data_IF_840659046414
#
_entry.id   IF_840659046414
#
_cell.length_a   1.000
_cell.length_b   1.000
_cell.length_c   1.000
_cell.angle_alpha   90.00
_cell.angle_beta   90.00
_cell.angle_gamma   90.00
#
_symmetry.space_group_name_H-M   'P 1'
#
loop_
_entity.id
_entity.type
_entity.pdbx_description
1 polymer ?
#
# COMPACT_ATOMS: atom_id res chain seq x y z
N UNK A 1 7.10 5.27 10.80
CA UNK A 1 6.55 4.18 11.37
C UNK A 1 6.98 3.34 12.65
N UNK A 2 8.61 3.06 12.20
CA UNK A 2 9.21 2.52 13.30
C UNK A 2 9.15 3.24 14.64
N UNK A 3 9.34 4.81 14.40
CA UNK A 3 9.39 5.72 15.21
C UNK A 3 7.98 5.87 16.22
N UNK A 4 6.86 6.03 15.39
CA UNK A 4 5.82 6.14 16.02
C UNK A 4 5.58 4.96 17.22
N UNK A 5 5.62 3.59 16.72
CA UNK A 5 5.91 2.28 17.48
C UNK A 5 6.89 2.57 18.74
N UNK A 6 7.78 3.09 18.53
CA UNK A 6 8.81 3.14 19.68
C UNK A 6 8.06 4.05 20.75
N UNK A 7 7.98 5.42 20.26
CA UNK A 7 7.59 6.34 20.86
C UNK A 7 5.52 5.87 21.43
N UNK A 8 5.03 4.83 21.05
CA UNK A 8 3.78 4.21 21.24
C UNK A 8 4.26 3.08 22.50
N UNK A 9 5.20 2.79 22.24
CA UNK A 9 6.20 1.61 23.75
C UNK A 9 6.30 2.22 24.99
N UNK A 10 7.12 3.67 24.64
CA UNK A 10 7.57 4.28 25.58
C UNK A 10 6.24 5.26 26.49
N UNK A 11 5.50 5.50 25.62
CA UNK A 11 4.06 5.92 26.39
C UNK A 11 3.29 4.88 27.11
N UNK A 12 3.49 3.74 26.96
CA UNK A 12 2.77 2.00 27.26
C UNK A 12 1.71 2.18 26.70
N UNK A 13 1.18 2.35 25.28
CA UNK A 13 -0.17 2.37 24.48
C UNK A 13 0.61 0.95 23.80
N UNK A 14 1.49 0.33 23.62
CA UNK A 14 2.06 -0.75 23.51
C UNK A 14 2.54 -1.80 24.44
N UNK A 15 2.24 -2.89 24.68
CA UNK A 15 2.87 -3.77 25.75
C UNK A 15 4.13 -4.64 25.17
N UNK A 16 5.25 -4.99 26.14
CA UNK A 16 5.97 -5.75 25.93
C UNK A 16 6.05 -7.16 25.03
N UNK A 17 4.87 -7.52 25.30
CA UNK A 17 4.00 -8.53 25.19
C UNK A 17 3.27 -8.87 23.60
N UNK A 18 3.13 -7.73 23.16
CA UNK A 18 2.38 -7.21 22.08
C UNK A 18 3.58 -7.56 21.05
N UNK A 19 4.55 -6.71 21.43
CA UNK A 19 5.92 -6.72 20.27
C UNK A 19 6.37 -8.40 20.10
N UNK A 20 6.74 -8.76 21.58
CA UNK A 20 7.06 -10.06 21.26
C UNK A 20 6.48 -10.92 20.45
N UNK A 21 5.14 -11.00 20.70
CA UNK A 21 4.19 -11.84 19.88
C UNK A 21 4.26 -11.91 18.72
N UNK A 22 4.26 -10.26 18.33
CA UNK A 22 4.60 -10.53 16.61
C UNK A 22 5.53 -10.56 16.25
N UNK A 23 6.79 -10.86 16.65
CA UNK A 23 7.78 -11.40 16.77
C UNK A 23 7.77 -12.62 16.41
N UNK A 24 7.34 -13.74 16.96
CA UNK A 24 7.20 -14.70 17.26
C UNK A 24 6.41 -15.63 16.18
N UNK A 25 5.55 -14.21 15.77
CA UNK A 25 4.44 -14.82 14.32
C UNK A 25 5.14 -14.24 13.09
N UNK A 26 6.20 -13.08 12.98
CA UNK A 26 7.24 -13.07 12.04
C UNK A 26 8.20 -14.13 11.91
N UNK A 27 9.13 -14.68 12.90
CA UNK A 27 9.92 -15.83 12.95
C UNK A 27 8.99 -17.27 12.25
N UNK A 28 7.83 -17.46 12.35
CA UNK A 28 7.27 -18.13 11.61
C UNK A 28 7.05 -18.30 10.24
N UNK A 29 7.07 -16.76 9.46
CA UNK A 29 6.51 -16.62 8.18
C UNK A 29 7.26 -17.37 7.43
N UNK A 30 6.63 -17.63 6.13
CA UNK A 30 8.06 -18.06 5.05
C UNK A 30 7.12 -18.57 3.50
N UNK A 31 5.86 -17.06 3.66
CA UNK A 31 5.43 -16.87 2.67
C UNK A 31 5.45 -15.54 2.82
N UNK A 32 6.42 -15.08 1.96
CA UNK A 32 6.75 -13.29 1.77
C UNK A 32 5.88 -12.98 -0.09
N UNK A 33 5.56 -11.58 0.53
CA UNK A 33 4.57 -11.08 -0.45
C UNK A 33 4.77 -11.33 -2.26
N UNK A 34 6.22 -10.51 -1.78
CA UNK A 34 7.10 -10.84 -3.51
C UNK A 34 7.36 -12.11 -4.24
N UNK A 35 7.57 -13.23 -3.21
CA UNK A 35 7.74 -14.50 -3.60
C UNK A 35 6.41 -14.93 -4.14
N UNK A 36 4.97 -14.44 -3.47
CA UNK A 36 4.12 -15.05 -4.35
C UNK A 36 3.22 -14.35 -5.24
N UNK A 37 3.42 -13.13 -5.30
CA UNK A 37 2.64 -12.08 -6.12
C UNK A 37 3.36 -11.74 -7.59
N UNK A 38 3.42 -11.72 -8.43
CA UNK A 38 4.26 -11.12 -9.71
C UNK A 38 3.40 -11.05 -10.73
N UNK A 39 3.89 -10.09 -11.27
CA UNK A 39 3.12 -8.91 -12.37
C UNK A 39 3.48 -10.06 -13.98
N UNK A 40 2.42 -10.05 -14.39
CA UNK A 40 1.85 -11.55 -15.27
C UNK A 40 2.13 -10.25 -16.65
N UNK A 41 2.03 -11.09 -17.88
CA UNK A 41 2.22 -11.00 -19.31
C UNK A 41 1.07 -11.65 -19.82
N UNK A 42 -0.01 -11.10 -20.65
CA UNK A 42 -0.58 -12.41 -21.10
C UNK A 42 0.09 -12.51 -22.40
N UNK A 43 -0.37 -13.54 -23.53
CA UNK A 43 -0.14 -13.90 -24.09
C UNK A 43 -0.29 -12.49 -25.65
N UNK A 44 0.16 -11.92 -26.62
CA UNK A 44 -0.17 -11.49 -27.86
C UNK A 44 -1.67 -12.30 -28.63
N UNK A 45 -2.36 -11.42 -28.99
CA UNK A 45 -3.01 -11.35 -29.56
C UNK A 45 -3.60 -10.09 -30.72
N UNK A 46 -4.35 -10.20 -31.78
CA UNK A 46 -4.50 -9.19 -33.02
C UNK A 46 -5.60 -9.10 -32.44
N UNK A 47 -5.61 -7.27 -32.78
CA UNK A 47 -6.54 -6.34 -31.95
C UNK A 47 -6.25 -5.49 -33.25
N UNK A 48 -7.65 -5.26 -33.61
CA UNK A 48 -8.03 -4.51 -34.55
C UNK A 48 -8.93 -3.31 -34.06
N UNK A 49 -7.94 -2.03 -34.37
CA UNK A 49 -8.19 -0.61 -33.83
C UNK A 49 -8.21 0.52 -35.15
N UNK A 50 -9.15 1.33 -35.53
CA UNK A 50 -9.36 2.56 -36.33
C UNK A 50 -8.41 1.75 -37.70
N UNK A 51 -8.96 0.56 -38.26
CA UNK A 51 -8.19 -0.06 -39.49
C UNK A 51 -7.69 -0.50 -39.51
N UNK A 52 -6.85 -0.62 -38.13
CA UNK A 52 -5.23 -1.09 -38.44
C UNK A 52 -5.32 -2.37 -37.66
N UNK A 53 -4.17 -3.27 -37.85
CA UNK A 53 -3.97 -4.56 -37.11
C UNK A 53 -3.18 -4.25 -35.97
N UNK A 54 -3.24 -4.70 -34.30
CA UNK A 54 -2.08 -4.66 -33.90
C UNK A 54 -1.77 -6.41 -33.47
N UNK A 55 -0.90 -6.00 -32.61
CA UNK A 55 -0.53 -6.84 -31.44
C UNK A 55 -0.74 -6.83 -30.20
N UNK A 56 -2.17 -7.00 -29.35
CA UNK A 56 -2.45 -6.96 -28.22
C UNK A 56 -1.52 -7.90 -26.83
N UNK A 57 -1.31 -6.86 -25.84
CA UNK A 57 -1.01 -7.89 -25.02
C UNK A 57 -1.53 -6.91 -23.59
N UNK A 58 -1.70 -7.49 -22.50
CA UNK A 58 -2.08 -7.13 -21.16
C UNK A 58 -1.00 -7.35 -20.12
N UNK A 59 -0.70 -6.56 -19.22
CA UNK A 59 0.22 -6.30 -18.38
C UNK A 59 -0.53 -6.33 -16.85
N UNK A 60 -0.69 -6.95 -16.17
CA UNK A 60 -1.76 -7.26 -14.71
C UNK A 60 -0.51 -7.28 -13.40
N UNK A 61 -0.86 -6.05 -12.75
CA UNK A 61 -0.51 -5.54 -11.72
C UNK A 61 -1.07 -5.94 -10.15
N UNK A 62 -0.30 -7.12 -9.67
CA UNK A 62 -1.47 -7.40 -8.16
C UNK A 62 -1.22 -6.32 -6.75
N UNK A 63 -2.61 -6.16 -6.96
CA UNK A 63 -2.83 -5.01 -5.65
C UNK A 63 -3.39 -5.95 -4.70
N UNK A 64 -3.11 -5.98 -3.39
CA UNK A 64 -3.69 -6.21 -1.86
C UNK A 64 -3.95 -5.64 -0.91
N UNK A 65 -4.95 -5.45 -0.49
CA UNK A 65 -6.07 -4.48 0.39
C UNK A 65 -6.35 -5.02 1.64
N UNK A 66 -5.93 -4.80 2.78
CA UNK A 66 -6.25 -4.95 4.25
C UNK A 66 -6.90 -3.67 4.88
N UNK A 67 -8.11 -4.15 5.08
CA UNK A 67 -9.23 -3.02 6.12
C UNK A 67 -9.25 -3.24 6.90
N UNK A 68 -8.37 -2.23 8.05
CA UNK A 68 -8.88 -1.99 9.64
C UNK A 68 -10.03 -1.85 10.09
N UNK A 69 -10.18 -0.67 9.32
CA UNK A 69 -11.88 -0.36 9.73
C UNK A 69 -12.99 0.45 8.61
N UNK A 70 -13.58 0.70 8.37
CA UNK A 70 -14.60 1.58 7.40
C UNK A 70 -13.70 2.93 6.93
N UNK A 71 -12.91 3.31 7.48
CA UNK A 71 -11.81 4.88 6.82
C UNK A 71 -10.86 4.53 6.94
N UNK A 72 -9.82 3.42 7.02
CA UNK A 72 -8.95 3.08 7.34
C UNK A 72 -8.15 2.00 6.96
N UNK A 73 -7.55 2.00 6.10
CA UNK A 73 -7.07 0.53 4.92
C UNK A 73 -5.21 0.50 4.93
N UNK A 74 -4.82 -0.42 4.75
CA UNK A 74 -3.73 -0.44 3.86
C UNK A 74 -3.75 -1.18 2.72
N UNK A 75 -2.63 -0.43 1.44
CA UNK A 75 -3.12 -1.06 0.10
C UNK A 75 -1.44 -1.52 -0.02
N UNK A 76 -1.12 -2.91 -0.71
CA UNK A 76 0.47 -3.37 -1.07
C UNK A 76 0.00 -3.27 -2.32
N UNK A 77 0.61 -2.67 -3.47
CA UNK A 77 0.77 -2.61 -4.88
C UNK A 77 2.11 -3.44 -5.12
N UNK A 78 1.92 -3.98 -6.09
CA UNK A 78 3.17 -4.77 -7.03
C UNK A 78 3.65 -4.01 -7.73
N UNK A 79 4.99 -3.61 -8.19
CA UNK A 79 5.43 -2.91 -9.32
C UNK A 79 6.89 -3.07 -9.31
N UNK A 80 7.42 -2.75 -10.91
CA UNK A 80 8.49 -2.88 -11.11
C UNK A 80 9.50 -2.18 -9.95
N UNK A 81 10.82 -2.79 -9.86
CA UNK A 81 11.48 -2.24 -8.71
C UNK A 81 12.56 -1.25 -10.05
N UNK A 82 12.85 0.16 -9.40
CA UNK A 82 13.32 0.96 -10.21
C UNK A 82 14.66 0.78 -10.28
N UNK A 83 15.62 0.67 -11.76
CA UNK A 83 16.62 0.53 -11.94
C UNK A 83 17.50 -1.17 -11.06
N UNK A 84 16.14 -2.29 -10.84
CA UNK A 84 16.33 -3.38 -11.25
C UNK A 84 15.53 -4.62 -11.93
N UNK A 85 15.79 -5.87 -11.80
CA UNK A 85 14.86 -6.72 -12.61
C UNK A 85 13.91 -7.42 -12.00
N UNK A 86 13.94 -7.05 -10.84
CA UNK A 86 12.83 -7.62 -9.55
C UNK A 86 12.11 -6.90 -9.64
N UNK A 87 10.23 -7.32 -9.42
CA UNK A 87 9.28 -6.57 -8.53
C UNK A 87 9.67 -6.23 -7.18
N UNK A 88 8.79 -5.27 -6.68
CA UNK A 88 9.20 -4.80 -5.55
C UNK A 88 7.74 -4.82 -5.16
N UNK A 89 7.62 -4.80 -3.72
CA UNK A 89 6.20 -4.22 -2.89
C UNK A 89 5.77 -2.97 -1.96
N UNK A 90 5.48 -1.70 -3.04
CA UNK A 90 5.11 -0.68 -2.31
C UNK A 90 3.61 -0.53 -1.50
N UNK A 91 4.27 -0.24 0.25
CA UNK A 91 3.02 -0.10 1.23
C UNK A 91 2.42 1.21 1.16
N UNK A 92 1.34 1.04 1.05
CA UNK A 92 0.36 2.69 1.54
C UNK A 92 -0.45 2.53 2.47
N UNK A 93 -0.82 3.55 3.44
CA UNK A 93 -1.33 3.49 4.24
C UNK A 93 -2.91 4.98 3.88
N UNK A 94 -3.94 4.15 3.70
CA UNK A 94 -4.96 5.23 3.39
C UNK A 94 -6.09 5.07 4.75
N UNK A 95 -6.56 6.61 4.20
CA UNK A 95 -7.53 6.51 5.63
C UNK A 95 -8.18 8.36 4.98
N UNK A 96 -9.18 8.25 5.58
CA UNK A 96 -10.38 9.51 5.08
C UNK A 96 -9.83 10.61 5.37
N UNK A 97 -10.12 11.39 4.46
CA UNK A 97 -9.61 12.93 4.70
C UNK A 97 -10.70 13.77 5.79
N UNK A 98 -11.93 13.30 6.51
CA UNK A 98 -12.13 13.30 8.08
C UNK A 98 -11.64 12.75 9.25
N UNK A 99 -10.57 12.22 8.92
CA UNK A 99 -9.85 11.69 10.58
C UNK A 99 -9.00 12.63 10.48
N UNK A 100 -8.38 13.66 9.75
CA UNK A 100 -7.62 14.94 9.97
C UNK A 100 -7.95 16.20 11.07
N UNK A 101 -7.28 16.44 11.68
CA UNK A 101 -7.55 17.70 12.43
C UNK A 101 -7.01 19.01 11.72
N UNK A 102 -7.52 19.76 11.23
CA UNK A 102 -6.96 21.43 11.02
C UNK A 102 -8.09 22.09 11.57
N UNK A 103 -7.73 23.46 11.79
CA UNK A 103 -8.28 24.68 12.09
C UNK A 103 -9.52 24.84 11.39
N UNK A 104 -9.91 24.43 10.24
CA UNK A 104 -10.87 24.58 9.39
C UNK A 104 -11.07 22.88 8.49
N UNK A 105 -12.80 22.39 8.64
CA UNK A 105 -12.48 21.23 8.13
C UNK A 105 -12.24 21.65 6.83
N UNK A 106 -11.69 19.94 6.11
CA UNK A 106 -11.13 19.82 4.78
C UNK A 106 -12.04 19.67 3.47
N UNK A 107 -13.29 18.97 4.30
CA UNK A 107 -14.49 18.68 3.67
C UNK A 107 -14.37 20.02 2.68
N UNK A 108 -14.88 19.14 1.32
CA UNK A 108 -15.92 20.73 0.58
C UNK A 108 -14.62 22.18 0.40
N UNK A 109 -13.32 21.77 0.64
CA UNK A 109 -12.67 22.85 0.18
C UNK A 109 -11.31 22.95 -0.67
N UNK A 110 -10.75 23.67 -0.73
CA UNK A 110 -9.13 23.97 -1.34
C UNK A 110 -8.23 23.69 -0.12
N UNK A 111 -7.40 22.93 0.14
CA UNK A 111 -6.14 23.44 0.85
C UNK A 111 -5.41 24.81 0.22
N UNK A 112 -4.66 25.43 1.99
CA UNK A 112 -4.01 26.49 1.41
C UNK A 112 -2.72 26.02 0.97
N UNK A 113 -1.90 27.30 0.42
CA UNK A 113 -0.73 26.80 0.17
C UNK A 113 0.49 26.86 1.51
N UNK A 114 0.74 25.51 1.36
CA UNK A 114 1.52 24.75 2.69
C UNK A 114 0.86 24.66 4.12
N UNK A 115 -0.82 24.17 3.55
CA UNK A 115 -1.24 23.68 4.52
C UNK A 115 -0.88 22.56 5.10
N UNK A 116 -1.04 22.22 6.53
CA UNK A 116 -1.01 20.65 7.14
C UNK A 116 -1.96 20.70 8.03
N UNK A 117 -2.02 19.42 8.31
CA UNK A 117 -3.25 18.60 8.69
C UNK A 117 -2.18 17.44 9.71
N UNK A 118 -3.31 16.83 10.95
CA UNK A 118 -2.74 16.36 11.81
C UNK A 118 -3.80 15.36 12.01
#
# INVERSE_FOLDING_TARGET
>A
MSEMIDYAKQLGLISLENLENILKYLEKQKQFIEDNFMITRERFRLHQFGGMDFELSRISYPLLIHSFNDNQLSEIVIREQQYGSKTQAMLYFCFSILELKTATPLLNRTAMLKEHAF
#
